data_IF_515107704341
#
_entry.id   IF_515107704341
#
_cell.length_a   1.000
_cell.length_b   1.000
_cell.length_c   1.000
_cell.angle_alpha   90.00
_cell.angle_beta   90.00
_cell.angle_gamma   90.00
#
_symmetry.space_group_name_H-M   'P 1'
#
loop_
_entity.id
_entity.type
_entity.pdbx_description
1 polymer ?
#
# COMPACT_ATOMS: atom_id res chain seq x y z
N UNK A 1 -0.05 48.52 17.20
CA UNK A 1 0.84 47.50 16.86
C UNK A 1 -0.19 46.48 16.32
N UNK A 2 -0.11 46.62 14.73
CA UNK A 2 -0.83 46.00 13.80
C UNK A 2 -0.63 44.29 13.58
N UNK A 3 -1.61 43.33 14.50
CA UNK A 3 -1.11 42.01 14.07
C UNK A 3 -1.90 41.58 12.50
N UNK A 4 -0.18 41.83 12.00
CA UNK A 4 -0.39 41.05 10.57
C UNK A 4 -0.93 39.43 10.80
N UNK A 5 -2.51 39.51 10.46
CA UNK A 5 -2.64 37.84 10.56
C UNK A 5 -2.30 37.45 8.70
N UNK A 6 -1.64 37.03 8.93
CA UNK A 6 -0.67 36.08 7.35
C UNK A 6 -2.13 34.72 7.62
N UNK A 7 -2.79 35.41 6.22
CA UNK A 7 -3.44 33.65 6.00
C UNK A 7 -2.49 32.52 5.56
N UNK A 8 -2.47 31.80 6.35
CA UNK A 8 -2.18 30.21 5.86
C UNK A 8 -2.99 29.91 5.77
N UNK A 9 -2.21 28.77 4.00
CA UNK A 9 -3.35 28.00 3.62
C UNK A 9 -3.17 26.71 3.66
N UNK A 10 -3.92 25.36 3.86
CA UNK A 10 -3.53 24.11 4.99
C UNK A 10 -3.98 23.46 3.09
N UNK A 11 -2.80 22.46 3.41
CA UNK A 11 -3.09 21.45 2.75
C UNK A 11 -2.94 19.53 2.84
N UNK A 12 -3.69 18.74 2.87
CA UNK A 12 -3.82 17.89 3.23
C UNK A 12 -3.39 16.58 1.56
N UNK A 13 -2.47 15.89 2.08
CA UNK A 13 -1.44 14.81 1.35
C UNK A 13 -2.33 13.48 1.84
N UNK A 14 -2.57 12.16 1.01
CA UNK A 14 -3.10 11.00 1.25
C UNK A 14 -2.31 10.55 -0.07
N UNK A 15 -1.99 9.36 0.29
CA UNK A 15 -1.35 7.86 -0.17
C UNK A 15 -1.86 6.43 0.60
N UNK A 16 -2.01 6.05 -0.30
CA UNK A 16 -2.59 4.83 0.09
C UNK A 16 -2.24 3.49 -1.35
N UNK A 17 -1.75 2.67 -0.56
CA UNK A 17 -1.56 1.35 -1.21
C UNK A 17 -2.32 0.01 -0.50
N UNK A 18 -3.12 -0.75 -1.49
CA UNK A 18 -4.02 -1.70 -1.09
C UNK A 18 -3.20 -3.38 -2.12
N UNK A 19 -3.00 -4.38 -1.48
CA UNK A 19 -2.55 -5.36 -2.53
C UNK A 19 -3.58 -6.96 -1.71
N UNK A 20 -3.59 -7.41 -2.89
CA UNK A 20 -4.39 -8.56 -2.80
C UNK A 20 -3.58 -9.87 -3.32
N UNK A 21 -3.78 -10.76 -2.94
CA UNK A 21 -3.25 -12.21 -3.38
C UNK A 21 -4.14 -13.35 -3.49
N UNK A 22 -4.59 -14.07 -4.34
CA UNK A 22 -5.89 -15.20 -3.81
C UNK A 22 -5.34 -15.95 -4.63
N UNK A 23 -5.57 -17.75 -4.23
CA UNK A 23 -4.91 -19.23 -4.68
C UNK A 23 -5.99 -19.76 -4.80
N UNK A 24 -6.09 -20.98 -5.79
CA UNK A 24 -7.08 -21.97 -5.50
C UNK A 24 -6.86 -23.25 -6.14
N UNK A 25 -7.22 -24.07 -5.85
CA UNK A 25 -7.32 -25.24 -6.67
C UNK A 25 -8.30 -26.65 -6.39
N UNK A 26 -8.65 -26.86 -7.51
CA UNK A 26 -9.49 -28.00 -7.99
C UNK A 26 -8.46 -29.55 -7.24
N UNK A 27 -9.20 -31.01 -7.03
CA UNK A 27 -7.97 -31.63 -6.64
C UNK A 27 -7.03 -32.21 -7.89
N UNK A 28 -5.75 -31.65 -7.51
CA UNK A 28 -4.69 -31.53 -8.19
C UNK A 28 -2.96 -32.35 -7.37
N UNK A 29 -1.93 -32.38 -7.92
CA UNK A 29 -0.89 -32.32 -7.18
C UNK A 29 0.25 -30.89 -7.61
N UNK A 30 -0.61 -30.34 -7.80
CA UNK A 30 0.38 -28.72 -8.34
C UNK A 30 0.04 -27.50 -7.79
N UNK A 31 1.18 -26.67 -8.21
CA UNK A 31 1.35 -25.58 -7.36
C UNK A 31 1.08 -24.27 -7.60
N UNK A 32 0.86 -23.55 -7.19
CA UNK A 32 0.18 -22.03 -7.04
C UNK A 32 0.82 -20.94 -6.73
N UNK A 33 1.18 -20.03 -6.94
CA UNK A 33 1.60 -18.73 -6.80
C UNK A 33 1.17 -17.51 -6.96
N UNK A 34 0.36 -16.62 -5.93
CA UNK A 34 0.25 -15.33 -6.16
C UNK A 34 0.47 -14.32 -5.29
N UNK A 35 1.31 -13.28 -5.80
CA UNK A 35 1.81 -12.11 -5.04
C UNK A 35 1.58 -10.92 -5.32
N UNK A 36 1.41 -10.16 -4.75
CA UNK A 36 1.16 -8.56 -4.52
C UNK A 36 2.12 -7.91 -3.73
N UNK A 37 2.92 -6.99 -4.16
CA UNK A 37 2.99 -5.80 -3.36
C UNK A 37 3.44 -4.44 -4.25
N UNK A 38 3.35 -3.70 -3.09
CA UNK A 38 2.98 -2.17 -3.34
C UNK A 38 3.76 -1.19 -2.62
N UNK A 39 4.13 -0.16 -2.71
CA UNK A 39 5.34 0.83 -2.36
C UNK A 39 4.78 2.17 -3.01
N UNK A 40 4.51 3.25 -2.14
CA UNK A 40 4.40 4.59 -2.09
C UNK A 40 5.62 5.09 -1.54
N UNK A 41 6.42 6.16 -1.87
CA UNK A 41 7.38 7.01 -1.13
C UNK A 41 7.43 8.28 -1.44
N UNK A 42 6.93 9.37 -0.44
CA UNK A 42 7.72 10.62 -0.73
C UNK A 42 8.60 11.29 0.31
N UNK A 43 9.29 12.20 -0.98
CA UNK A 43 10.39 12.68 -0.34
C UNK A 43 10.99 14.42 -0.41
N UNK A 44 11.60 15.12 -0.06
CA UNK A 44 11.46 16.76 -0.44
C UNK A 44 10.27 17.45 -0.50
N UNK A 45 9.65 17.35 0.75
CA UNK A 45 8.47 18.27 0.61
C UNK A 45 9.07 19.39 0.87
N UNK A 46 8.48 20.41 0.36
CA UNK A 46 9.01 21.77 0.39
C UNK A 46 8.60 22.49 1.45
N UNK A 47 7.65 21.77 2.26
CA UNK A 47 7.76 22.36 3.17
C UNK A 47 7.34 21.22 4.51
N UNK A 48 7.44 21.34 5.59
CA UNK A 48 7.44 20.30 6.45
C UNK A 48 5.92 20.28 7.10
N UNK A 49 5.62 19.13 6.92
CA UNK A 49 4.24 18.60 8.16
C UNK A 49 3.91 18.77 9.15
N UNK A 50 2.55 19.48 9.35
CA UNK A 50 2.29 20.27 10.53
C UNK A 50 1.69 18.79 11.33
N UNK A 51 0.71 18.13 11.03
CA UNK A 51 0.48 16.68 10.91
C UNK A 51 0.97 15.71 10.02
N UNK A 52 0.94 14.15 11.02
CA UNK A 52 0.95 13.39 10.02
C UNK A 52 0.04 11.69 10.58
N UNK A 53 -0.46 11.16 9.67
CA UNK A 53 -1.26 9.99 10.26
C UNK A 53 -1.00 8.90 9.33
N UNK A 54 -1.12 7.81 9.78
CA UNK A 54 -0.88 6.32 9.04
C UNK A 54 -1.65 5.17 9.89
N UNK A 55 -2.24 4.91 8.78
CA UNK A 55 -2.98 3.70 9.06
C UNK A 55 -2.31 1.68 8.02
N UNK A 56 -2.80 0.81 8.95
CA UNK A 56 -2.24 -0.15 8.42
C UNK A 56 -3.56 -1.31 8.78
N UNK A 57 -3.62 -2.15 7.86
CA UNK A 57 -4.64 -3.59 7.96
C UNK A 57 -3.69 -4.55 6.98
N UNK A 58 -3.75 -5.68 7.25
CA UNK A 58 -3.05 -6.91 7.13
C UNK A 58 -4.14 -8.28 7.57
N UNK A 59 -4.31 -9.34 6.60
CA UNK A 59 -5.30 -10.51 6.87
C UNK A 59 -5.27 -10.97 6.03
N UNK A 60 -4.89 -12.62 6.41
CA UNK A 60 -4.15 -14.32 5.59
C UNK A 60 -5.32 -14.86 6.13
N UNK A 61 -5.68 -15.92 4.91
CA UNK A 61 -6.46 -17.05 5.44
C UNK A 61 -6.37 -17.77 4.28
N UNK A 62 -5.67 -18.89 4.94
CA UNK A 62 -5.17 -20.28 4.61
C UNK A 62 -6.33 -21.49 4.60
N UNK A 63 -6.68 -22.38 3.71
CA UNK A 63 -7.67 -23.54 3.74
C UNK A 63 -7.28 -24.85 3.16
N UNK A 64 -7.02 -26.10 3.57
CA UNK A 64 -6.16 -27.14 3.31
C UNK A 64 -4.94 -27.36 4.28
N UNK A 65 -4.39 -28.28 3.84
CA UNK A 65 -2.72 -28.90 4.93
C UNK A 65 -1.50 -27.79 4.19
N UNK A 66 -1.64 -27.62 3.23
CA UNK A 66 -0.59 -27.06 1.89
C UNK A 66 -0.45 -26.06 1.28
N UNK A 67 -0.97 -25.13 2.32
CA UNK A 67 -0.92 -23.38 1.80
C UNK A 67 0.07 -22.61 2.38
N UNK A 68 0.69 -21.92 1.97
CA UNK A 68 0.96 -21.03 3.00
C UNK A 68 0.56 -19.52 2.50
N UNK A 69 0.21 -18.56 3.59
CA UNK A 69 -0.35 -17.16 3.38
C UNK A 69 0.29 -16.12 4.25
N UNK A 70 1.33 -15.12 3.50
CA UNK A 70 1.77 -14.29 4.12
C UNK A 70 1.37 -12.36 3.96
N UNK A 71 1.28 -11.91 4.71
CA UNK A 71 0.86 -10.45 4.54
C UNK A 71 0.96 -9.37 5.25
N UNK A 72 1.58 -8.48 4.86
CA UNK A 72 2.44 -7.28 5.87
C UNK A 72 1.85 -6.02 5.41
N UNK A 73 1.88 -4.82 6.32
CA UNK A 73 0.97 -3.85 5.72
C UNK A 73 2.09 -2.78 6.66
N UNK A 74 3.13 -1.32 6.22
CA UNK A 74 4.15 -0.80 6.68
C UNK A 74 3.31 0.75 6.54
N UNK A 75 3.32 1.80 7.29
CA UNK A 75 3.22 2.98 7.11
C UNK A 75 4.10 3.67 7.57
N UNK A 76 4.81 4.90 7.51
CA UNK A 76 5.54 5.65 8.39
C UNK A 76 5.65 7.21 7.61
N UNK A 77 5.34 8.42 8.37
CA UNK A 77 5.48 9.93 8.28
C UNK A 77 6.44 10.15 8.83
N UNK A 78 7.24 10.82 8.70
CA UNK A 78 7.94 11.82 9.31
C UNK A 78 8.12 13.41 9.51
N UNK A 79 8.27 14.45 10.31
CA UNK A 79 8.52 15.64 9.92
C UNK A 79 9.86 15.83 9.61
N UNK A 80 11.12 15.52 10.39
CA UNK A 80 12.41 15.86 10.40
C UNK A 80 12.99 14.45 10.18
N UNK A 81 13.54 14.43 8.84
CA UNK A 81 13.53 14.91 7.28
C UNK A 81 12.18 14.68 7.51
N UNK A 82 11.09 15.31 6.48
CA UNK A 82 10.12 15.35 6.09
C UNK A 82 10.26 14.61 4.50
N UNK A 83 9.48 12.59 5.10
CA UNK A 83 9.17 12.08 4.54
C UNK A 83 7.90 11.32 4.88
N UNK A 84 7.02 10.26 3.59
CA UNK A 84 6.42 9.68 3.68
C UNK A 84 6.10 8.75 3.17
N UNK A 85 6.29 7.17 3.40
CA UNK A 85 6.21 6.13 3.01
C UNK A 85 5.23 5.15 3.38
N UNK A 86 4.43 4.44 2.44
CA UNK A 86 3.97 3.11 2.95
C UNK A 86 4.15 2.19 2.12
N UNK A 87 4.20 0.95 2.38
CA UNK A 87 4.59 -0.61 2.03
C UNK A 87 3.34 -1.26 2.15
N UNK A 88 3.12 -2.16 1.59
CA UNK A 88 2.10 -3.32 1.79
C UNK A 88 2.40 -5.05 0.48
N UNK A 89 2.13 -5.44 1.16
CA UNK A 89 2.71 -6.87 0.77
C UNK A 89 1.90 -7.86 1.43
N UNK A 90 1.54 -9.19 0.12
CA UNK A 90 0.73 -10.31 0.33
C UNK A 90 1.19 -11.36 -1.23
N UNK A 91 1.57 -12.53 -0.31
CA UNK A 91 1.82 -13.51 -0.65
C UNK A 91 0.89 -14.96 -0.69
N UNK A 92 0.50 -15.95 -1.41
CA UNK A 92 -0.28 -16.89 -1.18
C UNK A 92 0.85 -18.00 -2.57
N UNK A 93 1.22 -19.22 -1.50
CA UNK A 93 1.52 -20.18 -1.93
C UNK A 93 0.55 -21.41 -1.76
N UNK A 94 0.22 -22.04 -2.51
CA UNK A 94 -0.70 -23.44 -2.44
C UNK A 94 0.04 -24.33 -3.13
N UNK A 95 0.49 -25.92 -2.74
CA UNK A 95 0.61 -26.95 -3.43
C UNK A 95 -0.25 -28.02 -3.30
N UNK A 96 -0.85 -29.08 -3.92
CA UNK A 96 -1.44 -30.37 -3.83
C UNK A 96 -2.62 -30.58 -3.72
N UNK A 97 -3.33 -31.09 -3.39
CA UNK A 97 -5.10 -31.36 -3.57
C UNK A 97 -5.80 -29.86 -3.04
N UNK A 98 -7.19 -29.93 -3.35
CA UNK A 98 -8.12 -28.69 -2.38
C UNK A 98 -7.30 -27.99 -1.57
N UNK A 99 -7.21 -26.88 -1.92
CA UNK A 99 -6.59 -25.85 -1.16
C UNK A 99 -7.08 -23.89 -1.91
N UNK A 100 -7.04 -23.76 -0.82
CA UNK A 100 -7.22 -22.21 -0.94
C UNK A 100 -6.41 -21.17 -0.45
N UNK A 101 -6.32 -19.99 -0.24
CA UNK A 101 -5.78 -19.32 0.41
C UNK A 101 -5.70 -17.74 -0.25
N UNK A 102 -5.72 -16.83 0.70
CA UNK A 102 -5.78 -15.04 0.61
C UNK A 102 -4.70 -14.51 1.37
N UNK A 103 -4.53 -13.40 0.95
CA UNK A 103 -3.68 -12.62 1.44
C UNK A 103 -3.65 -11.06 0.81
N UNK A 104 -4.14 -10.05 1.76
CA UNK A 104 -4.23 -9.28 1.86
C UNK A 104 -3.67 -8.20 2.82
N UNK A 105 -3.67 -7.06 2.39
CA UNK A 105 -2.41 -5.80 2.73
C UNK A 105 -3.07 -4.26 2.31
N UNK A 106 -3.12 -3.32 3.41
CA UNK A 106 -3.70 -1.95 3.19
C UNK A 106 -2.91 -0.98 4.15
N UNK A 107 -2.31 -0.17 3.40
CA UNK A 107 -1.24 1.35 3.90
C UNK A 107 -1.62 2.50 3.63
N UNK A 108 -2.34 3.53 4.79
CA UNK A 108 -2.27 4.57 4.49
C UNK A 108 -1.26 5.66 4.86
N UNK A 109 -0.99 6.81 4.39
CA UNK A 109 -0.52 7.68 5.18
C UNK A 109 -1.24 9.11 4.52
N UNK A 110 -1.41 10.18 5.66
CA UNK A 110 -2.38 11.34 5.42
C UNK A 110 -0.98 12.77 6.29
N UNK A 111 -0.88 13.51 5.40
CA UNK A 111 0.27 14.56 5.72
C UNK A 111 -0.92 15.87 5.58
N UNK A 112 -0.53 16.44 6.73
CA UNK A 112 -1.25 18.33 6.71
C UNK A 112 0.51 18.91 6.84
N UNK A 113 -0.30 20.04 5.92
CA UNK A 113 0.81 21.14 5.42
C UNK A 113 0.35 22.23 5.39
N UNK A 114 0.92 23.74 6.75
CA UNK A 114 0.95 24.83 6.66
C UNK A 114 1.29 25.64 5.57
N UNK A 115 0.48 26.25 4.50
CA UNK A 115 1.50 26.74 3.23
C UNK A 115 1.79 28.31 3.79
N UNK A 116 2.60 28.57 3.33
CA UNK A 116 3.16 29.96 2.85
C UNK A 116 2.41 30.70 1.73
N UNK A 117 1.59 31.78 1.88
CA UNK A 117 1.07 32.50 0.95
C UNK A 117 2.10 32.61 -0.07
N UNK A 118 1.94 32.63 -1.35
CA UNK A 118 2.64 32.28 -2.74
C UNK A 118 3.92 31.94 -2.45
N UNK A 119 4.03 30.70 -2.00
CA UNK A 119 4.97 29.65 -2.53
C UNK A 119 4.40 28.61 -2.96
N UNK A 120 5.19 27.86 -3.70
CA UNK A 120 4.60 26.57 -4.68
C UNK A 120 5.47 25.50 -3.34
N UNK A 121 4.07 24.92 -3.32
CA UNK A 121 3.98 23.26 -2.82
C UNK A 121 4.36 22.58 -3.42
N UNK A 122 5.73 21.34 -3.38
CA UNK A 122 6.43 20.47 -4.28
C UNK A 122 7.00 19.41 -3.12
N UNK A 123 7.16 18.54 -3.93
CA UNK A 123 7.78 17.32 -3.05
C UNK A 123 7.55 16.03 -4.16
N UNK A 124 8.85 15.47 -4.04
CA UNK A 124 8.88 13.90 -4.90
C UNK A 124 8.91 12.77 -4.73
N UNK A 125 8.25 11.93 -5.58
CA UNK A 125 7.60 10.84 -5.36
C UNK A 125 7.97 9.35 -5.95
N UNK A 126 7.84 8.12 -5.52
CA UNK A 126 8.19 7.08 -6.03
C UNK A 126 7.30 6.37 -5.55
N UNK A 127 6.81 4.94 -7.07
CA UNK A 127 5.63 4.44 -6.78
C UNK A 127 5.95 3.12 -7.23
N UNK A 128 5.95 1.64 -6.76
CA UNK A 128 5.61 0.98 -7.55
C UNK A 128 4.96 -0.23 -6.84
N UNK A 129 4.33 -1.30 -7.63
CA UNK A 129 3.25 -2.07 -7.90
C UNK A 129 3.97 -3.11 -8.71
N UNK A 130 4.20 -4.54 -7.95
CA UNK A 130 4.48 -5.73 -8.67
C UNK A 130 3.60 -7.05 -8.54
N UNK A 131 3.19 -7.61 -9.53
CA UNK A 131 2.05 -8.39 -9.34
C UNK A 131 2.89 -9.87 -10.25
N UNK A 132 2.55 -10.82 -8.95
CA UNK A 132 2.80 -12.01 -9.73
C UNK A 132 1.94 -13.20 -9.06
N UNK A 133 2.11 -14.18 -10.52
CA UNK A 133 1.70 -15.22 -10.27
C UNK A 133 1.82 -16.53 -11.59
N UNK A 134 1.62 -17.70 -10.49
CA UNK A 134 2.36 -18.98 -11.63
C UNK A 134 1.28 -19.67 -10.91
N UNK A 135 1.14 -21.07 -11.98
CA UNK A 135 0.61 -22.03 -11.68
C UNK A 135 0.96 -22.96 -12.78
N UNK A 136 0.86 -23.99 -12.12
CA UNK A 136 1.49 -25.34 -12.96
C UNK A 136 0.43 -26.23 -13.90
N UNK A 137 -0.78 -26.24 -13.56
CA UNK A 137 -2.05 -26.88 -14.00
C UNK A 137 -3.36 -26.62 -14.20
N UNK A 138 -3.04 -25.42 -16.00
CA UNK A 138 -4.04 -24.76 -16.49
C UNK A 138 -5.72 -25.13 -16.12
N UNK A 139 -6.55 -24.61 -16.09
CA UNK A 139 -8.07 -25.09 -15.68
C UNK A 139 -8.19 -26.16 -14.06
N UNK A 140 -7.70 -26.27 -14.14
CA UNK A 140 -7.40 -26.93 -12.29
C UNK A 140 -6.84 -25.79 -11.03
N UNK A 141 -5.91 -24.86 -11.84
CA UNK A 141 -5.46 -23.49 -10.53
C UNK A 141 -5.99 -22.60 -11.06
N UNK A 142 -6.09 -21.83 -9.87
CA UNK A 142 -5.89 -20.09 -10.53
C UNK A 142 -5.37 -19.73 -8.87
N UNK A 143 -4.88 -18.32 -10.15
CA UNK A 143 -4.20 -17.90 -8.87
C UNK A 143 -4.14 -16.30 -9.37
N UNK A 144 -4.54 -15.41 -8.49
CA UNK A 144 -5.15 -13.71 -8.97
C UNK A 144 -4.20 -12.85 -8.12
N UNK A 145 -3.39 -12.04 -8.67
CA UNK A 145 -2.76 -10.85 -7.86
C UNK A 145 -3.42 -9.41 -7.93
N UNK A 146 -3.72 -8.51 -6.93
CA UNK A 146 -4.49 -7.31 -7.84
C UNK A 146 -3.43 -6.43 -6.31
N UNK A 147 -3.77 -5.34 -7.04
CA UNK A 147 -3.26 -3.93 -6.36
C UNK A 147 -3.68 -2.90 -6.90
N UNK A 148 -3.75 -1.69 -5.93
CA UNK A 148 -4.01 -0.59 -6.17
C UNK A 148 -3.20 1.14 -5.77
N UNK A 149 -2.83 1.90 -6.24
CA UNK A 149 -1.70 3.16 -5.70
C UNK A 149 -2.51 4.29 -5.80
N UNK A 150 -2.87 5.00 -4.92
CA UNK A 150 -3.78 6.33 -4.49
C UNK A 150 -3.26 7.06 -4.03
N UNK A 151 -3.23 8.46 -4.46
CA UNK A 151 -3.06 9.53 -3.96
C UNK A 151 -3.80 10.65 -4.51
N UNK A 152 -3.95 11.58 -3.17
CA UNK A 152 -4.73 12.84 -3.27
C UNK A 152 -3.78 14.07 -2.23
N UNK A 153 -4.35 15.18 -3.15
CA UNK A 153 -3.63 16.60 -3.02
C UNK A 153 -4.93 17.49 -2.56
N UNK A 154 -5.67 17.75 -1.30
CA UNK A 154 -6.47 18.71 -0.80
C UNK A 154 -6.71 20.34 -0.37
N UNK A 155 -6.61 21.43 -1.12
CA UNK A 155 -6.35 22.62 -0.82
C UNK A 155 -7.46 22.57 0.49
N UNK A 156 -7.35 23.56 1.11
CA UNK A 156 -8.28 24.65 2.15
C UNK A 156 -8.16 25.96 2.57
#
# INVERSE_FOLDING_TARGET
MKVINRAARTAALMAAGLTGALVGALPSEAATLASSSASFIFTNFSQSPTATQTDTLSDSQSIGSTVITDSDASALAATIPSFALNDTFGEVIGSGTLYSGTAEAEAEVIAEFDLTSNSLFSFNFTAVLELVTSIDLPGLEQAEALGELDFALFGR
#
